data_IF_213030121018
#
_entry.id   IF_213030121018
#
_cell.length_a   1.000
_cell.length_b   1.000
_cell.length_c   1.000
_cell.angle_alpha   90.00
_cell.angle_beta   90.00
_cell.angle_gamma   90.00
#
_symmetry.space_group_name_H-M   'P 1'
#
loop_
_entity.id
_entity.type
_entity.pdbx_description
1 polymer ?
#
# COMPACT_ATOMS: atom_id res chain seq x y z
N UNK A 1 -34.28 14.38 3.05
CA UNK A 1 -34.11 13.09 3.22
C UNK A 1 -33.09 13.32 4.99
N UNK A 2 -32.92 12.57 5.70
CA UNK A 2 -31.95 12.69 6.92
C UNK A 2 -31.06 12.66 6.75
N UNK A 3 -29.59 13.20 6.89
CA UNK A 3 -28.55 13.00 6.56
C UNK A 3 -27.74 12.13 8.00
N UNK A 4 -27.88 10.82 7.94
CA UNK A 4 -27.37 9.63 8.79
C UNK A 4 -26.04 10.74 9.53
N UNK A 5 -26.62 10.82 10.76
CA UNK A 5 -25.17 11.70 11.81
C UNK A 5 -24.04 10.14 11.86
N UNK A 6 -22.86 11.08 10.93
CA UNK A 6 -22.12 10.28 11.07
C UNK A 6 -20.95 10.31 12.13
N UNK A 7 -20.63 8.66 12.81
CA UNK A 7 -20.18 9.05 14.60
C UNK A 7 -18.46 9.66 14.17
N UNK A 8 -18.55 10.05 15.73
CA UNK A 8 -17.28 11.01 15.68
C UNK A 8 -16.56 9.44 15.75
N UNK A 9 -15.32 10.07 15.27
CA UNK A 9 -13.95 8.99 15.69
C UNK A 9 -13.22 9.65 16.27
N UNK A 10 -12.50 8.96 17.39
CA UNK A 10 -11.69 9.90 18.67
C UNK A 10 -10.39 9.65 17.78
N UNK A 11 -9.86 9.31 17.13
CA UNK A 11 -8.25 8.99 16.58
C UNK A 11 -8.42 10.70 15.67
N UNK A 12 -9.17 10.60 14.83
CA UNK A 12 -9.24 11.44 13.97
C UNK A 12 -8.92 12.89 14.37
N UNK A 13 -9.64 13.41 15.79
CA UNK A 13 -9.57 14.39 16.60
C UNK A 13 -8.31 14.68 16.95
N UNK A 14 -7.77 13.55 17.70
CA UNK A 14 -5.90 13.22 18.21
C UNK A 14 -4.76 13.52 17.01
N UNK A 15 -5.27 12.79 16.00
CA UNK A 15 -4.78 13.29 14.24
C UNK A 15 -4.60 14.68 14.18
N UNK A 16 -5.56 15.39 14.22
CA UNK A 16 -5.86 16.30 13.79
C UNK A 16 -4.88 17.61 14.60
N UNK A 17 -4.60 17.31 15.75
CA UNK A 17 -4.31 17.92 16.72
C UNK A 17 -2.50 17.34 16.88
N UNK A 18 -2.18 16.59 16.42
CA UNK A 18 -0.79 15.83 16.20
C UNK A 18 -0.18 16.40 14.91
N UNK A 19 -1.28 16.98 13.64
CA UNK A 19 -0.61 17.80 12.77
C UNK A 19 -0.65 19.16 13.09
N UNK A 20 -0.93 19.69 13.89
CA UNK A 20 -0.90 20.83 14.37
C UNK A 20 0.50 21.15 14.92
N UNK A 21 0.85 19.97 15.81
CA UNK A 21 1.84 20.26 16.34
C UNK A 21 3.21 19.80 15.94
N UNK A 22 3.11 18.86 14.84
CA UNK A 22 4.92 18.86 14.11
C UNK A 22 4.48 19.01 13.18
N UNK A 23 3.56 19.43 12.26
CA UNK A 23 4.09 20.37 11.16
C UNK A 23 4.17 22.03 11.95
N UNK A 24 3.75 22.32 12.89
CA UNK A 24 3.90 23.84 13.68
C UNK A 24 3.14 24.57 12.91
N UNK A 25 1.96 23.95 12.64
CA UNK A 25 0.85 24.78 12.25
C UNK A 25 -0.58 25.54 12.69
N UNK A 26 -1.18 26.11 12.51
CA UNK A 26 -2.20 26.65 13.93
C UNK A 26 -3.49 26.58 12.40
N UNK A 27 -4.30 26.21 13.74
CA UNK A 27 -6.11 26.28 13.09
C UNK A 27 -6.21 27.30 11.92
N UNK A 28 -5.46 28.72 12.45
CA UNK A 28 -5.54 29.77 11.35
C UNK A 28 -5.28 29.51 10.36
N UNK A 29 -4.28 29.41 10.07
CA UNK A 29 -3.02 28.58 9.07
C UNK A 29 -4.15 27.54 8.36
N UNK A 30 -4.07 26.92 8.82
CA UNK A 30 -5.00 25.75 8.49
C UNK A 30 -6.48 26.07 7.43
N UNK A 31 -7.01 26.75 7.98
CA UNK A 31 -8.21 27.55 7.93
C UNK A 31 -8.52 28.51 6.63
N UNK A 32 -7.11 29.26 6.70
CA UNK A 32 -6.65 29.66 4.97
C UNK A 32 -6.27 29.42 3.95
N UNK A 33 -5.56 27.92 4.29
CA UNK A 33 -5.16 27.25 3.23
C UNK A 33 -6.17 26.25 2.48
N UNK A 34 -6.81 25.89 3.12
CA UNK A 34 -7.88 24.73 2.75
C UNK A 34 -9.26 25.60 2.98
N UNK A 35 -9.57 26.77 3.13
CA UNK A 35 -11.07 27.53 2.87
C UNK A 35 -11.81 27.03 4.28
N UNK A 36 -11.71 25.15 4.84
CA UNK A 36 -12.28 25.50 6.03
C UNK A 36 -12.25 26.10 7.32
N UNK A 37 -13.84 26.25 7.61
CA UNK A 37 -13.59 27.53 8.62
C UNK A 37 -12.75 26.85 10.21
N UNK A 38 -12.07 28.11 10.39
CA UNK A 38 -11.47 27.75 12.21
C UNK A 38 -12.51 27.02 12.69
N UNK A 39 -13.96 27.33 13.25
CA UNK A 39 -14.90 26.86 13.25
C UNK A 39 -15.23 25.35 13.49
N UNK A 40 -15.36 24.73 12.27
CA UNK A 40 -15.22 23.55 11.81
C UNK A 40 -14.04 22.66 12.28
N UNK A 41 -12.93 23.30 12.14
CA UNK A 41 -11.73 22.70 12.60
C UNK A 41 -11.37 22.22 14.10
N UNK A 42 -11.79 23.60 15.01
CA UNK A 42 -11.99 23.54 16.31
C UNK A 42 -12.84 22.35 16.71
N UNK A 43 -14.34 22.13 16.23
CA UNK A 43 -15.32 21.04 16.22
C UNK A 43 -14.53 19.81 16.62
N UNK A 44 -14.03 19.47 15.20
CA UNK A 44 -13.13 18.37 14.69
C UNK A 44 -12.24 17.73 15.66
N UNK A 45 -11.34 19.11 16.12
CA UNK A 45 -10.31 18.80 17.08
C UNK A 45 -10.69 18.57 18.39
N UNK A 46 -11.87 19.29 19.16
CA UNK A 46 -12.24 19.02 20.38
C UNK A 46 -13.76 17.10 20.29
N UNK A 47 -13.67 16.61 18.93
CA UNK A 47 -14.60 15.59 19.46
C UNK A 47 -16.04 15.50 19.25
N UNK A 48 -16.15 17.53 18.97
CA UNK A 48 -18.02 17.36 18.68
C UNK A 48 -18.04 17.43 17.58
N UNK A 49 -17.84 17.31 16.28
CA UNK A 49 -18.37 16.75 15.05
C UNK A 49 -17.60 15.82 14.38
N UNK A 50 -17.72 15.30 13.37
CA UNK A 50 -16.74 13.90 13.03
C UNK A 50 -16.12 14.51 11.86
N UNK A 51 -15.02 14.31 11.68
CA UNK A 51 -13.96 14.83 10.18
C UNK A 51 -14.78 13.79 9.14
N UNK A 52 -15.36 14.60 7.71
CA UNK A 52 -15.91 14.08 6.60
C UNK A 52 -14.90 14.18 5.90
N UNK A 53 -14.80 12.95 5.14
CA UNK A 53 -13.99 12.78 3.93
C UNK A 53 -13.37 13.99 3.06
N UNK A 54 -14.64 14.24 2.57
CA UNK A 54 -14.03 15.83 2.10
C UNK A 54 -13.17 16.96 2.54
N UNK A 55 -13.41 17.17 3.99
CA UNK A 55 -12.83 17.58 4.90
C UNK A 55 -11.17 17.58 4.85
N UNK A 56 -10.94 15.93 5.28
CA UNK A 56 -10.17 15.46 5.07
C UNK A 56 -9.22 15.75 4.10
N UNK A 57 -9.64 15.18 2.89
CA UNK A 57 -9.07 15.29 1.65
C UNK A 57 -8.32 16.89 1.44
N UNK A 58 -9.35 17.84 1.83
CA UNK A 58 -9.18 19.46 1.74
C UNK A 58 -7.66 19.27 2.86
N UNK A 59 -7.50 19.05 3.37
CA UNK A 59 -6.60 19.11 4.84
C UNK A 59 -5.36 18.10 4.07
N UNK A 60 -5.37 17.30 3.36
CA UNK A 60 -4.18 16.53 2.97
C UNK A 60 -3.79 16.84 1.85
N UNK A 61 -4.73 17.56 0.90
CA UNK A 61 -3.85 18.37 -0.61
C UNK A 61 -2.99 19.51 0.23
N UNK A 62 -3.01 19.87 1.33
CA UNK A 62 -1.72 20.66 1.31
C UNK A 62 -0.80 20.29 2.95
N UNK A 63 -0.77 18.90 3.25
CA UNK A 63 0.02 18.33 3.54
C UNK A 63 0.09 17.01 2.99
N UNK A 64 0.49 17.02 1.86
CA UNK A 64 0.65 15.60 0.77
C UNK A 64 1.38 14.39 1.23
N UNK A 65 2.09 14.38 2.04
CA UNK A 65 3.18 13.33 2.91
C UNK A 65 1.79 12.64 3.58
N UNK A 66 1.00 13.06 4.39
CA UNK A 66 0.08 12.75 4.89
C UNK A 66 -1.24 11.78 4.01
N UNK A 67 -1.81 10.85 4.95
CA UNK A 67 -2.85 9.89 4.28
C UNK A 67 -4.33 10.47 4.93
N UNK A 68 -5.47 10.56 4.08
CA UNK A 68 -7.06 10.97 4.13
C UNK A 68 -7.60 9.71 5.45
N UNK A 69 -7.03 8.46 4.85
CA UNK A 69 -7.53 7.05 5.89
C UNK A 69 -7.07 7.39 7.09
N UNK A 70 -5.90 7.50 7.04
CA UNK A 70 -5.49 7.81 8.61
C UNK A 70 -5.80 9.03 9.19
N UNK A 71 -6.14 10.25 8.48
CA UNK A 71 -6.46 11.27 9.36
C UNK A 71 -7.93 11.35 9.65
N UNK A 72 -8.35 10.68 8.85
CA UNK A 72 -9.99 9.42 9.63
C UNK A 72 -9.93 8.35 10.33
N UNK A 73 -9.03 8.14 10.89
CA UNK A 73 -9.04 7.02 12.01
C UNK A 73 -9.36 5.82 11.29
N UNK A 74 -9.08 5.31 10.07
CA UNK A 74 -9.94 4.51 9.44
C UNK A 74 -8.55 3.35 9.22
N UNK A 75 -7.29 4.01 9.15
CA UNK A 75 -6.52 2.28 9.41
C UNK A 75 -5.17 3.60 10.18
N UNK A 76 -4.32 2.99 10.90
CA UNK A 76 -2.96 3.48 11.75
C UNK A 76 -1.87 3.18 10.12
N UNK A 77 -1.70 3.61 9.31
CA UNK A 77 -0.85 4.36 8.45
C UNK A 77 -0.97 5.43 7.93
N UNK A 78 0.35 6.47 8.79
CA UNK A 78 0.35 7.77 8.18
C UNK A 78 0.17 8.07 6.98
N UNK A 79 1.21 7.45 6.14
CA UNK A 79 1.77 7.99 4.65
C UNK A 79 1.05 6.40 3.74
N UNK A 80 1.38 7.03 2.21
CA UNK A 80 1.15 5.57 1.17
C UNK A 80 2.41 4.80 1.44
N UNK A 81 3.79 5.28 1.92
CA UNK A 81 4.76 4.56 1.90
C UNK A 81 4.58 3.40 2.91
N UNK A 82 4.20 4.12 4.75
CA UNK A 82 3.54 2.87 5.47
C UNK A 82 3.16 1.77 5.14
N UNK A 83 1.54 2.76 4.35
CA UNK A 83 0.71 1.55 4.20
C UNK A 83 1.00 0.71 3.09
N UNK A 84 2.02 0.74 2.12
CA UNK A 84 2.40 0.34 1.17
C UNK A 84 3.91 -0.77 1.87
N UNK A 85 4.54 -0.79 2.73
CA UNK A 85 5.38 -0.81 3.57
C UNK A 85 4.58 -1.95 4.63
N UNK A 86 3.22 -1.71 5.10
CA UNK A 86 2.64 -2.73 5.99
C UNK A 86 1.52 -3.80 5.21
N UNK A 87 1.72 -3.54 3.51
CA UNK A 87 1.51 -4.37 3.02
C UNK A 87 2.92 -5.55 3.08
N UNK A 88 4.12 -5.16 2.55
CA UNK A 88 5.14 -5.74 2.98
C UNK A 88 5.37 -6.73 4.16
N UNK A 89 4.75 -5.84 5.29
CA UNK A 89 5.15 -6.19 6.65
C UNK A 89 4.15 -7.13 7.20
N UNK A 90 3.09 -7.65 6.48
CA UNK A 90 2.48 -9.32 6.69
C UNK A 90 3.28 -10.39 6.80
N UNK A 91 4.67 -10.40 8.11
CA UNK A 91 5.35 -10.86 8.51
C UNK A 91 5.40 -12.56 8.62
N UNK A 92 4.07 -12.58 8.93
CA UNK A 92 3.94 -14.43 8.98
C UNK A 92 3.96 -15.13 8.17
N UNK A 93 3.82 -14.99 6.78
CA UNK A 93 3.92 -16.20 5.80
C UNK A 93 5.36 -16.02 4.93
N UNK A 94 5.89 -16.78 4.74
CA UNK A 94 7.30 -16.98 3.97
C UNK A 94 7.12 -16.54 2.94
N UNK A 95 6.18 -17.65 2.38
CA UNK A 95 5.83 -17.14 0.63
C UNK A 95 5.73 -16.30 0.31
N UNK A 96 5.04 -15.19 1.48
CA UNK A 96 4.59 -13.61 1.37
C UNK A 96 6.23 -13.07 0.80
N UNK A 97 6.83 -13.20 1.93
CA UNK A 97 8.32 -12.64 1.89
C UNK A 97 9.46 -12.75 0.83
N UNK A 98 9.24 -14.10 0.38
CA UNK A 98 9.73 -14.79 -0.92
C UNK A 98 9.49 -13.79 -2.39
N UNK A 99 7.75 -13.66 -2.13
CA UNK A 99 7.44 -13.24 -3.46
C UNK A 99 7.85 -12.00 -3.39
N UNK A 100 7.47 -10.59 -2.27
CA UNK A 100 8.17 -9.68 -2.12
C UNK A 100 9.16 -9.02 -2.59
N UNK A 101 10.83 -10.00 -1.93
CA UNK A 101 11.86 -10.13 -2.70
C UNK A 101 11.88 -10.32 -3.75
N UNK A 102 11.07 -10.93 -5.00
CA UNK A 102 11.66 -11.18 -5.87
C UNK A 102 10.65 -10.05 -7.01
N UNK A 103 9.45 -9.32 -6.40
CA UNK A 103 9.15 -8.13 -6.78
C UNK A 103 10.18 -6.89 -7.08
N UNK A 104 10.53 -6.88 -5.78
CA UNK A 104 11.84 -5.90 -5.64
C UNK A 104 12.89 -6.24 -6.62
N UNK A 105 13.55 -7.15 -6.27
CA UNK A 105 15.21 -7.23 -7.23
C UNK A 105 14.13 -7.23 -8.89
N UNK A 106 13.15 -7.62 -9.32
CA UNK A 106 12.30 -7.40 -10.46
C UNK A 106 12.16 -5.87 -10.87
N UNK A 107 11.44 -5.00 -10.21
CA UNK A 107 11.70 -3.75 -10.00
C UNK A 107 13.00 -2.82 -10.39
N UNK A 108 13.90 -3.26 -9.35
CA UNK A 108 15.51 -2.93 -9.59
C UNK A 108 15.89 -3.20 -10.95
N UNK A 109 15.81 -4.57 -11.60
CA UNK A 109 15.83 -4.58 -12.93
C UNK A 109 14.78 -3.97 -13.77
N UNK A 110 14.15 -3.25 -13.57
CA UNK A 110 13.21 -2.40 -14.79
C UNK A 110 11.90 -2.94 -15.06
N UNK A 111 11.79 -4.13 -14.23
CA UNK A 111 10.28 -5.19 -14.55
C UNK A 111 9.78 -4.69 -13.58
N UNK A 112 8.20 -4.65 -13.84
CA UNK A 112 7.07 -4.36 -12.69
C UNK A 112 6.37 -5.44 -12.80
N UNK A 113 5.68 -5.87 -11.35
CA UNK A 113 4.93 -6.70 -11.34
C UNK A 113 3.72 -6.84 -10.60
N UNK A 114 2.93 -6.73 -11.38
CA UNK A 114 0.86 -6.92 -10.55
C UNK A 114 0.74 -7.68 -10.94
N UNK A 115 -0.18 -8.09 -9.41
CA UNK A 115 -1.60 -8.99 -9.42
C UNK A 115 -2.57 -8.20 -10.15
N UNK A 116 -3.23 -9.78 -11.04
CA UNK A 116 -4.62 -9.71 -12.03
C UNK A 116 -5.57 -10.83 -11.24
N UNK A 117 -6.59 -10.33 -10.57
CA UNK A 117 -7.53 -11.69 -10.99
C UNK A 117 -9.03 -11.04 -11.49
N UNK A 118 -9.36 -11.77 -12.66
CA UNK A 118 -10.36 -11.79 -13.62
C UNK A 118 -11.99 -12.45 -12.53
N UNK A 119 -12.06 -10.90 -12.13
CA UNK A 119 -13.83 -10.97 -12.08
C UNK A 119 -14.60 -10.04 -13.47
N UNK A 120 -15.96 -11.09 -13.81
CA UNK A 120 -16.26 -10.80 -14.85
C UNK A 120 -16.55 -11.13 -16.01
N UNK A 121 -17.20 -12.62 -16.36
CA UNK A 121 -17.86 -12.67 -17.41
C UNK A 121 -17.32 -13.33 -18.71
N UNK A 122 -17.97 -14.11 -19.78
CA UNK A 122 -19.04 -14.90 -20.07
C UNK A 122 -18.67 -16.78 -19.78
N UNK A 123 -19.19 -17.57 -20.22
CA UNK A 123 -18.40 -18.99 -20.24
C UNK A 123 -18.00 -18.74 -21.48
N UNK A 124 -16.78 -19.11 -21.16
CA UNK A 124 -15.81 -19.68 -22.01
C UNK A 124 -15.41 -21.32 -22.38
N UNK A 125 -15.32 -21.64 -23.51
CA UNK A 125 -15.31 -23.01 -23.77
C UNK A 125 -13.81 -23.80 -22.54
N UNK A 126 -14.06 -24.85 -22.84
CA UNK A 126 -13.42 -25.91 -21.71
C UNK A 126 -12.20 -25.90 -22.23
N UNK A 127 -11.75 -25.61 -23.15
CA UNK A 127 -9.80 -25.47 -23.73
C UNK A 127 -9.52 -24.15 -23.33
N UNK A 128 -9.97 -23.11 -23.34
CA UNK A 128 -9.70 -21.55 -23.57
C UNK A 128 -9.16 -21.64 -21.62
N UNK A 129 -10.91 -22.53 -20.76
CA UNK A 129 -10.86 -22.64 -19.33
C UNK A 129 -9.63 -23.23 -18.68
N UNK A 130 -8.99 -23.71 -19.88
CA UNK A 130 -7.66 -24.70 -18.62
C UNK A 130 -6.55 -23.53 -19.16
N UNK A 131 -6.69 -22.60 -19.98
CA UNK A 131 -5.33 -21.48 -20.30
C UNK A 131 -5.78 -20.23 -20.19
N UNK A 132 -7.65 -20.14 -18.90
CA UNK A 132 -7.35 -18.70 -18.44
C UNK A 132 -7.02 -19.04 -16.88
N UNK A 133 -5.57 -18.13 -16.92
CA UNK A 133 -5.58 -17.81 -15.68
C UNK A 133 -6.20 -16.73 -14.88
N UNK A 134 -7.18 -17.80 -14.17
CA UNK A 134 -8.15 -16.86 -12.76
C UNK A 134 -7.50 -15.66 -12.38
N UNK A 135 -6.38 -15.97 -11.58
CA UNK A 135 -5.51 -15.15 -10.69
C UNK A 135 -3.99 -15.41 -11.09
N UNK A 136 -3.11 -14.34 -11.30
CA UNK A 136 -2.08 -14.32 -10.79
C UNK A 136 -0.87 -12.91 -10.98
N UNK A 137 0.03 -12.94 -11.97
CA UNK A 137 0.96 -11.86 -11.92
C UNK A 137 1.23 -11.63 -13.56
N UNK A 138 0.90 -10.19 -13.69
CA UNK A 138 1.58 -9.45 -15.15
C UNK A 138 2.67 -9.05 -14.60
N UNK A 139 3.45 -9.82 -15.89
CA UNK A 139 4.88 -8.59 -15.53
C UNK A 139 5.21 -8.22 -16.79
N UNK A 140 5.68 -6.74 -16.58
CA UNK A 140 5.53 -5.65 -17.53
C UNK A 140 6.88 -4.89 -17.32
N UNK A 141 7.22 -4.10 -18.81
CA UNK A 141 8.35 -3.21 -18.33
C UNK A 141 7.93 -2.48 -19.52
N UNK A 142 8.19 -1.29 -19.17
CA UNK A 142 8.31 -0.23 -20.24
C UNK A 142 6.71 0.25 -20.50
N UNK A 143 5.67 -0.36 -19.70
CA UNK A 143 4.06 -0.06 -19.74
C UNK A 143 3.52 -1.19 -20.40
N UNK A 144 4.60 -2.22 -21.25
CA UNK A 144 4.28 -3.34 -21.95
C UNK A 144 3.87 -4.69 -21.04
N UNK A 145 2.97 -5.83 -21.09
CA UNK A 145 2.77 -7.16 -20.68
C UNK A 145 3.44 -7.45 -21.59
N UNK A 146 4.67 -8.04 -20.93
CA UNK A 146 5.63 -9.15 -21.54
C UNK A 146 5.17 -10.50 -21.39
N UNK A 147 4.05 -11.00 -19.88
CA UNK A 147 3.85 -12.29 -19.73
C UNK A 147 2.77 -12.49 -18.73
N UNK A 148 2.33 -13.30 -18.68
CA UNK A 148 1.14 -13.54 -17.22
C UNK A 148 1.51 -15.01 -16.83
N UNK A 149 1.60 -15.15 -15.85
CA UNK A 149 1.70 -16.16 -15.37
C UNK A 149 0.77 -16.55 -13.99
N UNK A 150 0.12 -17.91 -14.10
CA UNK A 150 -0.63 -18.14 -12.54
C UNK A 150 0.15 -18.08 -11.09
N UNK A 151 -0.50 -18.04 -9.77
CA UNK A 151 -0.14 -17.59 -8.89
C UNK A 151 0.78 -18.46 -7.90
N UNK A 152 0.71 -19.95 -8.65
CA UNK A 152 1.09 -21.61 -8.38
C UNK A 152 2.63 -20.75 -9.27
N UNK A 153 2.57 -20.79 -10.62
CA UNK A 153 3.72 -20.62 -11.41
C UNK A 153 4.88 -19.53 -10.56
N UNK A 154 4.33 -18.51 -10.21
CA UNK A 154 4.88 -17.31 -10.10
C UNK A 154 5.47 -17.87 -8.49
N UNK A 155 4.72 -18.73 -7.71
CA UNK A 155 5.46 -19.22 -6.56
C UNK A 155 6.46 -19.84 -6.69
N UNK A 156 6.61 -20.62 -7.61
CA UNK A 156 7.55 -21.53 -7.90
C UNK A 156 9.12 -20.70 -8.51
N UNK A 157 8.82 -19.47 -9.39
CA UNK A 157 10.08 -18.84 -9.79
C UNK A 157 10.68 -17.85 -8.62
N UNK A 158 9.44 -17.39 -7.61
CA UNK A 158 10.02 -16.82 -6.06
C UNK A 158 10.90 -18.09 -5.55
N UNK A 159 10.70 -19.32 -5.17
CA UNK A 159 11.50 -20.58 -4.78
C UNK A 159 13.04 -20.83 -5.40
N UNK A 160 12.70 -20.55 -7.04
CA UNK A 160 13.92 -20.69 -7.71
C UNK A 160 15.23 -19.27 -7.74
N UNK A 161 14.30 -18.10 -7.21
CA UNK A 161 15.33 -17.28 -6.66
C UNK A 161 15.56 -17.01 -5.69
N UNK A 162 14.80 -17.90 -4.66
CA UNK A 162 15.50 -18.46 -3.46
C UNK A 162 16.96 -19.20 -3.17
N UNK A 163 17.05 -20.21 -4.02
CA UNK A 163 17.79 -21.35 -4.08
C UNK A 163 18.94 -20.50 -4.71
N UNK A 164 18.96 -19.86 -5.90
CA UNK A 164 19.96 -19.03 -6.12
C UNK A 164 20.79 -18.36 -5.39
N UNK A 165 20.10 -17.24 -4.75
CA UNK A 165 20.69 -16.71 -3.79
C UNK A 165 21.44 -17.27 -2.47
N UNK A 166 20.35 -18.62 -2.08
CA UNK A 166 21.72 -19.48 -1.06
C UNK A 166 22.64 -20.37 -1.81
N UNK A 167 22.55 -20.72 -3.01
CA UNK A 167 23.51 -21.08 -3.48
C UNK A 167 24.84 -20.29 -3.56
N UNK A 168 24.55 -18.90 -4.13
CA UNK A 168 25.29 -18.09 -4.22
C UNK A 168 26.18 -17.69 -3.22
N UNK A 169 25.67 -17.45 -2.03
CA UNK A 169 26.23 -17.40 -0.16
C UNK A 169 27.13 -18.38 -0.28
N UNK A 170 26.84 -19.63 -0.25
CA UNK A 170 27.76 -20.79 -0.06
C UNK A 170 28.37 -20.55 -0.77
N UNK A 171 28.81 -20.43 -2.23
CA UNK A 171 29.60 -20.13 -2.85
C UNK A 171 30.82 -19.63 -2.58
N UNK A 172 29.98 -17.84 -1.97
CA UNK A 172 30.90 -16.90 -1.63
C UNK A 172 31.65 -17.43 -0.46
N UNK A 173 30.78 -18.33 0.87
CA UNK A 173 31.39 -18.41 2.34
C UNK A 173 32.51 -19.43 2.06
N UNK A 174 32.31 -20.06 0.78
CA UNK A 174 33.68 -21.60 0.98
C UNK A 174 34.86 -20.89 0.69
N UNK A 175 34.68 -20.11 -0.55
CA UNK A 175 35.70 -19.20 -1.31
C UNK A 175 36.56 -18.58 -0.29
N UNK A 176 36.03 -17.52 0.79
CA UNK A 176 36.23 -16.77 1.71
C UNK A 176 36.82 -18.14 2.92
N UNK A 177 36.32 -19.37 3.32
CA UNK A 177 37.20 -20.00 4.16
C UNK A 177 37.92 -20.97 3.80
N UNK A 178 37.93 -21.05 2.57
CA UNK A 178 39.62 -21.99 1.66
C UNK A 178 40.72 -20.89 1.90
N UNK A 179 40.51 -19.63 1.92
CA UNK A 179 41.39 -18.77 1.58
C UNK A 179 42.17 -17.78 2.83
N UNK A 180 42.00 -18.59 4.08
CA UNK A 180 42.54 -18.93 5.42
C UNK A 180 42.74 -19.75 6.20
#
# INVERSE_FOLDING_TARGET
>A
MARTKQEVNPKSADRLKQLYQEHNITQEWLSGETGISQNTLSRIANKKTALSHTVATEIVKVLPNERVEWLMGLDDYRTEKEKTFSLFSDWNNEWKRRLNAVRILAYLSGYEIELFSKDEGPKISVEMALQSISEGYKICKDGQVLATCPLERFNLLALDCQELVEQRIKSYVREVSNDG
#
